data_IF_704858637257
#
_entry.id   IF_704858637257
#
_cell.length_a   1.000
_cell.length_b   1.000
_cell.length_c   1.000
_cell.angle_alpha   90.00
_cell.angle_beta   90.00
_cell.angle_gamma   90.00
#
_symmetry.space_group_name_H-M   'P 1'
#
loop_
_entity.id
_entity.type
_entity.pdbx_description
1 polymer ?
#
# COMPACT_ATOMS: atom_id res chain seq x y z
N UNK A 1 -1.19 6.76 -34.32
CA UNK A 1 -1.79 6.20 -33.09
C UNK A 1 -1.29 7.62 -32.52
N UNK A 2 -2.41 8.35 -31.54
CA UNK A 2 -1.89 9.15 -30.76
C UNK A 2 -1.21 9.47 -29.66
N UNK A 3 -0.30 10.31 -29.90
CA UNK A 3 0.92 10.27 -28.60
C UNK A 3 0.28 10.56 -26.97
N UNK A 4 0.44 9.88 -26.52
CA UNK A 4 -0.51 10.00 -25.33
C UNK A 4 0.81 10.11 -24.23
N UNK A 5 0.73 11.09 -23.71
CA UNK A 5 1.83 11.59 -22.65
C UNK A 5 1.94 10.75 -21.92
N UNK A 6 0.82 10.52 -20.97
CA UNK A 6 0.46 9.82 -19.46
C UNK A 6 0.68 8.36 -19.78
N UNK A 7 0.06 7.84 -20.66
CA UNK A 7 0.84 6.57 -20.84
C UNK A 7 2.41 6.21 -21.39
N UNK A 8 2.55 6.88 -22.02
CA UNK A 8 3.97 7.15 -22.28
C UNK A 8 5.10 6.98 -21.27
N UNK A 9 4.79 7.91 -20.07
CA UNK A 9 5.28 8.40 -19.18
C UNK A 9 5.05 6.95 -17.97
N UNK A 10 3.81 6.49 -17.90
CA UNK A 10 3.63 4.93 -17.27
C UNK A 10 4.66 3.89 -17.56
N UNK A 11 5.04 4.08 -18.65
CA UNK A 11 5.21 3.13 -19.79
C UNK A 11 7.15 3.60 -18.93
N UNK A 12 7.62 4.40 -19.46
CA UNK A 12 8.79 5.02 -18.55
C UNK A 12 9.04 4.45 -17.45
N UNK A 13 8.15 4.90 -16.22
CA UNK A 13 7.79 3.95 -14.97
C UNK A 13 7.71 2.90 -14.95
N UNK A 14 7.29 1.71 -15.31
CA UNK A 14 7.50 0.21 -15.64
C UNK A 14 8.71 -0.08 -16.12
N UNK A 15 9.19 0.65 -17.33
CA UNK A 15 10.92 -0.50 -17.81
C UNK A 15 11.58 0.43 -17.57
N UNK A 16 11.80 1.26 -17.16
CA UNK A 16 13.21 1.77 -16.92
C UNK A 16 13.47 2.89 -16.19
N UNK A 17 12.11 2.37 -14.65
CA UNK A 17 12.46 2.69 -13.58
C UNK A 17 12.00 2.17 -12.50
N UNK A 18 11.44 0.83 -12.79
CA UNK A 18 11.27 -0.49 -12.48
C UNK A 18 10.41 0.24 -11.47
N UNK A 19 9.28 1.06 -11.41
CA UNK A 19 7.96 0.90 -10.46
C UNK A 19 7.15 -0.11 -10.46
N UNK A 20 6.52 -0.26 -8.56
CA UNK A 20 5.59 -1.04 -8.50
C UNK A 20 4.26 -1.20 -9.30
N UNK A 21 3.29 -2.51 -9.27
CA UNK A 21 2.13 -1.63 -10.48
C UNK A 21 1.26 -1.07 -9.27
N UNK A 22 1.42 -1.18 -8.35
CA UNK A 22 0.44 -0.15 -6.95
C UNK A 22 0.76 1.13 -7.30
N UNK A 23 1.87 1.69 -8.04
CA UNK A 23 2.65 2.93 -8.37
C UNK A 23 1.87 3.24 -9.23
N UNK A 24 2.40 2.57 -10.41
CA UNK A 24 1.88 2.89 -11.80
C UNK A 24 0.15 3.46 -11.77
N UNK A 25 -0.72 2.48 -10.83
CA UNK A 25 -2.42 2.59 -10.88
C UNK A 25 -2.49 3.76 -10.11
N UNK A 26 -1.48 4.41 -8.95
CA UNK A 26 -1.83 5.10 -8.61
C UNK A 26 -1.51 6.94 -9.37
N UNK A 27 -0.40 6.36 -9.93
CA UNK A 27 -0.09 7.40 -10.51
C UNK A 27 -0.74 8.01 -12.07
N UNK A 28 -1.34 6.85 -12.70
CA UNK A 28 -2.26 6.36 -14.01
C UNK A 28 -3.65 7.35 -13.29
N UNK A 29 -3.89 6.64 -12.25
CA UNK A 29 -5.68 7.55 -11.58
C UNK A 29 -5.47 8.98 -11.43
N UNK A 30 -3.98 9.36 -10.49
CA UNK A 30 -3.95 10.67 -10.23
C UNK A 30 -4.06 11.60 -11.77
N UNK A 31 -3.16 10.81 -12.70
CA UNK A 31 -2.65 12.01 -14.03
C UNK A 31 -4.63 11.81 -14.68
N UNK A 32 -5.06 10.92 -14.77
CA UNK A 32 -6.32 10.72 -15.79
C UNK A 32 -7.65 11.97 -15.00
N UNK A 33 -7.28 11.60 -13.78
CA UNK A 33 -8.11 12.55 -13.13
C UNK A 33 -8.06 14.20 -13.31
N UNK A 34 -6.80 14.14 -13.37
CA UNK A 34 -6.18 15.97 -14.05
C UNK A 34 -6.60 16.02 -14.81
N UNK A 35 -6.50 15.23 -16.13
CA UNK A 35 -6.60 15.46 -17.41
C UNK A 35 -7.79 15.98 -17.78
N UNK A 36 -9.17 15.07 -17.15
CA UNK A 36 -10.23 15.30 -16.98
C UNK A 36 -10.49 16.54 -16.43
N UNK A 37 -9.76 17.19 -15.18
CA UNK A 37 -9.98 18.27 -14.68
C UNK A 37 -9.53 19.19 -15.93
N UNK A 38 -8.63 19.51 -16.27
CA UNK A 38 -8.38 20.63 -17.43
C UNK A 38 -9.16 20.66 -18.38
N UNK A 39 -9.32 19.58 -18.98
CA UNK A 39 -10.08 19.70 -20.19
C UNK A 39 -12.08 20.02 -20.26
N UNK A 40 -12.26 19.44 -18.27
CA UNK A 40 -13.37 20.62 -17.99
C UNK A 40 -13.82 21.80 -18.16
N UNK A 41 -12.45 22.26 -17.45
CA UNK A 41 -12.68 23.71 -18.03
C UNK A 41 -12.40 24.64 -18.98
N UNK A 42 -10.99 23.93 -19.64
CA UNK A 42 -11.49 24.44 -20.93
C UNK A 42 -10.73 22.88 -22.25
N UNK A 43 -11.84 22.46 -23.55
CA UNK A 43 -11.01 21.49 -23.90
C UNK A 43 -9.94 21.87 -25.37
N UNK A 44 -9.87 23.05 -25.23
CA UNK A 44 -8.46 23.76 -25.85
C UNK A 44 -7.17 23.49 -25.07
N UNK A 45 -6.91 23.39 -23.81
CA UNK A 45 -6.21 22.71 -22.73
C UNK A 45 -5.47 21.15 -22.88
N UNK A 46 -4.39 21.63 -22.85
CA UNK A 46 -3.45 20.46 -23.04
C UNK A 46 -2.44 20.46 -22.27
N UNK A 47 -1.55 19.27 -21.58
CA UNK A 47 -0.34 19.48 -21.45
C UNK A 47 0.71 20.33 -21.35
N UNK A 48 0.95 20.77 -22.73
CA UNK A 48 1.40 21.71 -23.04
C UNK A 48 1.21 23.22 -22.82
N UNK A 49 0.15 23.34 -22.80
CA UNK A 49 -0.56 24.81 -22.00
C UNK A 49 -1.41 25.11 -20.74
N UNK A 50 -1.76 23.94 -20.39
CA UNK A 50 -1.56 23.84 -18.73
C UNK A 50 -0.45 25.26 -18.10
N UNK A 51 -1.06 25.58 -17.19
CA UNK A 51 0.11 26.69 -16.40
C UNK A 51 -0.54 26.28 -14.80
N UNK A 52 0.09 27.43 -13.92
CA UNK A 52 0.61 27.33 -12.37
C UNK A 52 -0.98 27.39 -11.66
N UNK A 53 -1.74 28.17 -12.44
CA UNK A 53 -3.40 28.69 -11.89
C UNK A 53 -4.11 27.43 -11.96
N UNK A 54 -3.71 26.88 -13.25
CA UNK A 54 -4.84 25.75 -13.33
C UNK A 54 -4.66 24.11 -12.07
N UNK A 55 -3.16 24.45 -12.30
CA UNK A 55 -2.79 23.54 -10.92
C UNK A 55 -3.11 23.61 -9.66
N UNK A 56 -3.15 24.74 -9.39
CA UNK A 56 -3.61 25.36 -7.93
C UNK A 56 -4.97 24.71 -7.69
N UNK A 57 -5.99 25.47 -8.97
CA UNK A 57 -7.39 25.59 -9.14
C UNK A 57 -8.01 24.16 -8.88
N UNK A 58 -6.91 23.01 -9.29
CA UNK A 58 -7.10 21.54 -9.41
C UNK A 58 -6.70 20.95 -8.23
N UNK A 59 -5.58 21.32 -6.82
CA UNK A 59 -5.83 21.10 -5.88
C UNK A 59 -6.59 21.36 -4.36
N UNK A 60 -7.23 22.87 -5.08
CA UNK A 60 -8.07 23.56 -4.81
C UNK A 60 -9.67 22.91 -4.63
N UNK A 61 -10.21 22.67 -6.03
CA UNK A 61 -10.94 21.56 -6.20
C UNK A 61 -11.40 20.56 -5.61
N UNK A 62 -10.14 19.45 -5.40
CA UNK A 62 -10.10 18.54 -4.85
C UNK A 62 -10.24 18.58 -3.65
N UNK A 63 -9.67 19.39 -2.68
CA UNK A 63 -9.76 19.45 -1.19
C UNK A 63 -11.15 20.24 -1.08
N UNK A 64 -12.25 21.08 -1.61
CA UNK A 64 -13.19 21.56 -1.62
C UNK A 64 -14.18 20.19 -1.85
N UNK A 65 -13.64 19.07 -2.70
CA UNK A 65 -14.35 17.91 -2.92
C UNK A 65 -13.86 16.68 -1.40
N UNK A 66 -13.44 17.47 -0.66
CA UNK A 66 -13.44 16.86 0.77
C UNK A 66 -12.18 15.56 0.96
N UNK A 67 -11.30 15.91 -0.01
CA UNK A 67 -10.30 15.37 0.15
C UNK A 67 -8.88 15.78 1.02
N UNK A 68 -8.49 14.91 1.62
CA UNK A 68 -7.30 14.67 2.51
C UNK A 68 -6.17 15.48 1.63
N UNK A 69 -5.71 16.80 2.78
CA UNK A 69 -4.38 17.15 2.28
C UNK A 69 -3.15 16.77 2.12
N UNK A 70 -3.02 15.28 2.20
CA UNK A 70 -2.12 14.45 2.25
C UNK A 70 -2.17 13.52 1.16
N UNK A 71 -3.47 13.22 0.70
CA UNK A 71 -4.36 12.58 -0.50
C UNK A 71 -4.22 13.42 -1.96
N UNK A 72 -3.91 15.16 -1.83
CA UNK A 72 -3.97 15.87 -2.87
C UNK A 72 -2.51 15.98 -2.97
N UNK A 73 -1.51 16.20 -1.61
CA UNK A 73 -0.15 15.59 -1.69
C UNK A 73 0.39 14.52 -2.60
N UNK A 74 -0.39 13.81 -2.81
CA UNK A 74 0.16 12.18 -3.59
C UNK A 74 0.16 12.79 -4.62
N UNK A 75 -1.03 12.83 -5.27
CA UNK A 75 -1.87 13.22 -6.59
C UNK A 75 -1.08 14.63 -7.36
N UNK A 76 -0.67 15.48 -6.45
CA UNK A 76 0.27 16.32 -6.90
C UNK A 76 2.00 15.91 -7.10
N UNK A 77 2.36 14.90 -6.46
CA UNK A 77 3.60 14.58 -6.24
C UNK A 77 3.92 13.78 -7.80
N UNK A 78 2.55 13.01 -8.36
CA UNK A 78 2.52 12.10 -9.76
C UNK A 78 2.23 13.28 -10.87
N UNK A 79 1.58 14.57 -10.77
CA UNK A 79 1.73 15.34 -11.87
C UNK A 79 3.17 16.16 -11.90
N UNK A 80 3.85 16.25 -10.53
CA UNK A 80 5.27 16.67 -10.75
C UNK A 80 6.56 15.85 -11.65
N UNK A 81 5.83 14.43 -11.16
CA UNK A 81 6.85 13.73 -11.28
C UNK A 81 6.55 13.41 -13.37
N UNK A 82 5.29 13.38 -13.46
CA UNK A 82 5.01 13.79 -15.27
C UNK A 82 6.05 14.63 -15.74
N UNK A 83 5.73 15.75 -15.05
CA UNK A 83 6.33 17.34 -15.51
C UNK A 83 7.47 17.31 -15.70
N UNK A 84 8.40 16.48 -14.93
CA UNK A 84 9.98 16.57 -14.77
C UNK A 84 10.05 15.96 -16.05
N UNK A 85 9.37 14.60 -15.86
CA UNK A 85 9.63 13.52 -17.23
C UNK A 85 9.46 14.05 -18.36
N UNK A 86 8.21 15.13 -18.74
CA UNK A 86 8.07 15.40 -19.88
C UNK A 86 9.02 16.48 -20.49
N UNK A 87 9.48 17.50 -19.29
CA UNK A 87 10.51 18.71 -19.30
C UNK A 87 11.58 17.75 -19.98
N UNK A 88 12.62 16.58 -19.32
CA UNK A 88 13.79 15.60 -19.50
C UNK A 88 13.35 15.54 -21.26
N UNK A 89 12.49 15.34 -21.49
CA UNK A 89 12.25 14.71 -22.66
C UNK A 89 11.73 15.96 -23.99
N UNK A 90 11.77 17.46 -23.82
CA UNK A 90 10.88 17.91 -24.28
C UNK A 90 9.78 17.81 -25.08
N UNK A 91 9.15 17.12 -24.39
CA UNK A 91 7.22 17.22 -24.82
C UNK A 91 6.79 18.29 -23.93
N UNK A 92 7.23 19.53 -22.78
CA UNK A 92 6.68 20.42 -23.04
C UNK A 92 7.76 21.27 -22.87
N UNK A 93 7.60 22.85 -22.95
CA UNK A 93 8.34 24.50 -22.81
C UNK A 93 8.65 24.73 -21.24
N UNK A 94 7.07 24.12 -19.90
CA UNK A 94 7.90 24.57 -19.10
C UNK A 94 7.01 23.24 -18.00
N UNK A 95 7.52 23.46 -16.68
CA UNK A 95 6.74 22.78 -15.84
C UNK A 95 6.02 23.61 -14.64
N UNK A 96 4.55 23.52 -14.48
CA UNK A 96 3.20 24.58 -14.42
C UNK A 96 3.39 24.11 -12.75
N UNK A 97 4.29 22.81 -12.29
CA UNK A 97 4.47 22.59 -11.27
C UNK A 97 5.07 22.86 -9.89
N UNK A 98 6.62 23.91 -10.62
CA UNK A 98 7.93 23.71 -10.34
C UNK A 98 7.67 25.28 -9.34
N UNK A 99 6.59 26.07 -9.49
CA UNK A 99 6.68 26.78 -7.81
C UNK A 99 5.14 26.51 -6.71
N UNK A 100 4.56 25.80 -7.47
CA UNK A 100 3.34 25.15 -6.88
C UNK A 100 3.64 24.40 -5.64
N UNK A 101 3.23 24.21 -4.34
CA UNK A 101 3.56 23.82 -3.43
C UNK A 101 2.25 23.07 -2.81
N UNK A 102 2.62 22.12 -2.26
CA UNK A 102 1.22 20.91 -1.92
C UNK A 102 0.57 21.83 -0.71
N UNK A 103 -0.62 21.13 -0.62
CA UNK A 103 -1.06 21.68 1.23
C UNK A 103 -0.38 21.21 1.96
N UNK A 104 -0.25 21.94 3.05
CA UNK A 104 0.44 21.48 4.21
C UNK A 104 -0.41 20.45 4.91
N UNK A 105 0.31 19.42 5.13
CA UNK A 105 -0.15 18.13 5.64
C UNK A 105 -0.19 18.33 7.26
N UNK A 106 -1.02 18.52 8.08
CA UNK A 106 -1.29 18.48 9.37
C UNK A 106 -0.21 16.74 10.24
N UNK A 107 0.37 16.90 10.36
CA UNK A 107 1.38 15.30 11.23
C UNK A 107 0.33 15.21 12.64
N UNK A 108 -0.44 13.90 12.68
CA UNK A 108 -0.96 13.59 13.62
C UNK A 108 0.00 12.67 14.21
N UNK A 109 -0.49 12.25 15.12
CA UNK A 109 0.29 11.57 15.92
C UNK A 109 0.48 10.30 16.14
N UNK A 110 1.48 9.15 15.97
CA UNK A 110 0.66 8.05 15.22
C UNK A 110 -0.16 7.34 16.58
N UNK A 111 -1.69 7.01 16.66
CA UNK A 111 -2.06 6.25 18.01
C UNK A 111 -1.20 4.64 18.08
N UNK A 112 -1.15 4.70 19.16
CA UNK A 112 -0.43 3.12 19.90
C UNK A 112 -1.33 2.89 20.69
N UNK A 113 -1.24 1.32 20.60
CA UNK A 113 -1.94 0.45 21.49
C UNK A 113 -1.17 0.24 22.74
N UNK A 114 -1.55 0.78 24.06
CA UNK A 114 -0.72 0.31 25.39
C UNK A 114 -0.11 -1.15 25.41
N UNK A 115 0.98 -1.26 25.95
CA UNK A 115 1.28 -3.06 26.45
C UNK A 115 0.40 -3.52 26.72
N UNK A 116 -0.64 -3.08 28.08
CA UNK A 116 -1.53 -3.69 28.80
C UNK A 116 -3.08 -3.96 28.37
N UNK A 117 -2.48 -3.13 27.33
CA UNK A 117 -4.29 -2.95 26.10
C UNK A 117 -3.97 -4.60 25.33
N UNK A 118 -3.02 -4.92 24.89
CA UNK A 118 -2.26 -5.46 23.74
C UNK A 118 -2.31 -6.64 25.13
N UNK A 119 -1.60 -7.05 26.12
CA UNK A 119 -1.45 -8.25 26.84
C UNK A 119 -3.14 -8.84 27.45
N UNK A 120 -3.68 -7.58 27.36
CA UNK A 120 -5.52 -7.54 27.85
C UNK A 120 -6.24 -8.53 26.42
N UNK A 121 -6.17 -7.56 25.11
CA UNK A 121 -6.82 -7.96 23.84
C UNK A 121 -5.95 -9.57 23.77
N UNK A 122 -4.75 -10.56 24.38
CA UNK A 122 -4.52 -11.44 23.76
C UNK A 122 -4.78 -12.15 24.96
N UNK A 123 -4.58 -11.86 26.42
CA UNK A 123 -4.36 -13.26 26.91
C UNK A 123 -5.67 -13.55 27.88
N UNK A 124 -6.30 -12.06 28.18
CA UNK A 124 -7.85 -11.81 28.83
C UNK A 124 -9.45 -12.18 28.28
N UNK A 125 -9.11 -12.22 26.65
CA UNK A 125 -9.78 -12.05 26.10
C UNK A 125 -10.11 -13.45 25.71
N UNK A 126 -11.68 -14.30 25.66
CA UNK A 126 -11.90 -15.51 25.65
C UNK A 126 -11.90 -16.31 24.13
N UNK A 127 -10.30 -16.25 23.50
CA UNK A 127 -10.12 -16.69 22.42
C UNK A 127 -10.31 -18.20 22.38
N UNK A 128 -11.61 -18.00 21.41
CA UNK A 128 -12.09 -19.86 20.64
C UNK A 128 -11.21 -20.68 20.10
N UNK A 129 -11.49 -21.38 20.07
CA UNK A 129 -10.80 -22.91 19.12
C UNK A 129 -11.47 -22.91 17.47
N UNK A 130 -11.88 -22.22 17.64
CA UNK A 130 -12.58 -22.11 15.37
C UNK A 130 -11.55 -21.76 14.82
N UNK A 131 -11.01 -22.17 13.99
CA UNK A 131 -9.96 -21.79 13.16
C UNK A 131 -10.09 -19.85 12.64
N UNK A 132 -11.32 -19.62 12.51
CA UNK A 132 -11.08 -18.15 12.28
C UNK A 132 -10.18 -17.58 13.90
N UNK A 133 -10.78 -18.14 14.54
CA UNK A 133 -10.02 -16.94 15.93
C UNK A 133 -8.88 -17.34 16.56
N UNK A 134 -8.52 -18.62 16.20
CA UNK A 134 -7.14 -18.88 16.25
C UNK A 134 -6.14 -18.36 15.19
N UNK A 135 -6.47 -18.05 13.74
CA UNK A 135 -5.79 -17.74 12.72
C UNK A 135 -5.89 -15.95 13.15
N UNK A 136 -6.90 -15.38 13.87
CA UNK A 136 -6.96 -13.75 13.80
C UNK A 136 -5.86 -13.39 15.12
N UNK A 137 -6.45 -14.00 15.77
CA UNK A 137 -4.92 -14.24 17.74
C UNK A 137 -3.75 -14.16 16.74
N UNK A 138 -3.43 -15.17 16.11
CA UNK A 138 -2.25 -15.31 15.27
C UNK A 138 -1.41 -14.57 15.09
N UNK A 139 -2.56 -13.64 13.95
CA UNK A 139 -1.94 -12.78 12.80
C UNK A 139 -1.66 -11.41 14.00
N UNK A 140 -2.95 -11.02 15.07
CA UNK A 140 -2.54 -10.13 15.59
C UNK A 140 -0.90 -10.17 16.46
N UNK A 141 -0.51 -11.18 16.97
CA UNK A 141 0.85 -11.84 17.72
C UNK A 141 1.69 -11.69 16.86
N UNK A 142 1.80 -12.01 15.41
CA UNK A 142 2.46 -12.05 14.66
C UNK A 142 2.84 -10.54 14.08
N UNK A 143 1.75 -9.67 14.25
CA UNK A 143 1.96 -7.98 13.74
C UNK A 143 2.73 -7.63 15.62
N UNK A 144 2.36 -7.84 16.42
CA UNK A 144 2.71 -7.27 17.83
C UNK A 144 4.28 -7.32 18.23
N UNK A 145 4.96 -8.54 17.64
CA UNK A 145 5.87 -9.20 18.33
C UNK A 145 6.89 -8.74 16.91
N UNK A 146 6.45 -9.01 15.58
CA UNK A 146 7.32 -9.13 14.78
C UNK A 146 7.38 -7.36 13.41
N UNK A 147 6.47 -6.39 13.82
CA UNK A 147 6.68 -5.47 13.50
C UNK A 147 6.22 -5.37 11.97
N UNK A 148 5.73 -6.61 11.47
CA UNK A 148 5.87 -6.71 9.83
C UNK A 148 4.68 -5.91 9.30
N UNK A 149 4.50 -5.79 8.17
CA UNK A 149 3.93 -4.59 7.09
C UNK A 149 2.88 -5.78 7.08
N UNK A 150 1.41 -5.49 6.34
CA UNK A 150 0.48 -6.02 5.97
C UNK A 150 0.73 -7.01 4.77
N UNK A 151 1.45 -6.13 3.96
CA UNK A 151 1.53 -6.58 2.46
C UNK A 151 2.68 -8.06 3.00
N UNK A 152 3.65 -7.93 3.70
CA UNK A 152 4.47 -8.52 4.28
C UNK A 152 4.17 -10.03 5.06
N UNK A 153 3.11 -9.64 5.86
CA UNK A 153 2.13 -11.06 6.13
C UNK A 153 1.15 -11.79 5.40
N UNK A 154 0.38 -11.10 4.50
CA UNK A 154 -0.33 -11.73 3.88
C UNK A 154 0.73 -12.33 2.45
N UNK A 155 1.91 -12.28 2.56
CA UNK A 155 3.15 -12.73 1.27
C UNK A 155 3.61 -13.98 1.44
N UNK A 156 3.59 -13.86 3.22
CA UNK A 156 4.08 -15.08 3.55
C UNK A 156 3.43 -16.84 3.31
N UNK A 157 4.65 -17.74 2.56
CA UNK A 157 4.70 -19.04 2.59
C UNK A 157 4.80 -20.04 3.86
N UNK A 158 4.55 -21.19 3.93
CA UNK A 158 4.70 -21.60 5.04
C UNK A 158 6.39 -22.03 5.12
N UNK A 159 7.20 -22.16 4.29
CA UNK A 159 8.45 -22.38 3.67
C UNK A 159 9.14 -20.93 4.66
N UNK A 160 8.67 -19.43 4.62
CA UNK A 160 9.30 -18.70 5.38
C UNK A 160 9.12 -18.45 6.54
N UNK A 161 8.68 -19.56 7.21
CA UNK A 161 8.47 -19.79 8.75
C UNK A 161 9.63 -20.77 9.00
N UNK A 162 10.14 -20.80 10.07
CA UNK A 162 11.08 -21.48 10.99
C UNK A 162 11.33 -21.47 12.47
N UNK A 163 9.76 -21.83 12.98
CA UNK A 163 9.57 -22.64 14.40
C UNK A 163 10.85 -22.65 15.03
N UNK A 164 11.93 -23.59 14.55
CA UNK A 164 12.89 -24.19 15.69
C UNK A 164 13.92 -22.94 15.71
N UNK A 165 14.26 -22.02 14.49
CA UNK A 165 15.17 -21.09 15.16
C UNK A 165 14.49 -19.78 15.11
N UNK A 166 12.89 -19.67 15.26
CA UNK A 166 12.22 -18.49 15.95
C UNK A 166 12.39 -17.74 14.98
N UNK A 167 12.27 -17.59 13.51
CA UNK A 167 12.32 -16.70 13.00
C UNK A 167 11.36 -16.67 11.66
N UNK A 168 10.86 -15.56 10.77
CA UNK A 168 10.46 -15.64 9.45
C UNK A 168 11.29 -15.11 8.46
N UNK A 169 11.26 -15.22 7.39
CA UNK A 169 11.49 -14.26 6.43
C UNK A 169 10.64 -13.27 5.17
N UNK A 170 10.96 -12.30 5.62
CA UNK A 170 9.82 -11.62 4.56
C UNK A 170 10.47 -10.66 3.80
N UNK A 171 9.61 -10.45 2.71
CA UNK A 171 9.98 -9.72 1.14
C UNK A 171 9.41 -8.46 1.52
N UNK A 172 9.92 -7.52 1.31
CA UNK A 172 9.29 -6.12 1.61
C UNK A 172 9.41 -5.61 0.35
N UNK A 173 9.43 -4.26 0.50
CA UNK A 173 9.34 -3.25 -1.12
C UNK A 173 11.21 -3.40 -1.95
N UNK A 174 10.49 -3.58 -3.10
CA UNK A 174 11.67 -3.56 -4.12
C UNK A 174 12.49 -5.00 -3.76
N UNK A 175 11.51 -6.19 -3.49
CA UNK A 175 12.17 -7.59 -3.43
C UNK A 175 13.50 -8.02 -2.63
N UNK A 176 13.63 -6.80 -1.59
CA UNK A 176 14.52 -7.41 -0.56
C UNK A 176 14.19 -8.09 0.80
N UNK A 177 14.88 -8.82 0.84
CA UNK A 177 14.42 -9.91 2.07
C UNK A 177 15.00 -9.40 3.14
N UNK A 178 14.38 -9.88 4.20
CA UNK A 178 15.17 -9.69 5.38
C UNK A 178 14.75 -10.97 6.48
N UNK A 179 15.38 -11.30 7.21
CA UNK A 179 14.67 -12.00 8.39
C UNK A 179 14.31 -11.25 9.81
N UNK A 180 13.36 -11.75 10.01
CA UNK A 180 12.35 -11.12 11.59
C UNK A 180 12.72 -12.36 12.32
N UNK A 181 13.08 -12.32 13.72
CA UNK A 181 12.86 -13.27 14.80
C UNK A 181 11.56 -12.63 15.21
N UNK A 182 11.28 -13.47 16.37
CA UNK A 182 10.08 -13.58 17.26
C UNK A 182 10.51 -14.89 18.03
N UNK A 183 9.18 -14.65 19.01
CA UNK A 183 9.09 -15.44 20.79
C UNK A 183 8.58 -16.57 20.64
N UNK A 184 8.66 -17.13 21.82
CA UNK A 184 8.05 -18.63 22.05
C UNK A 184 6.98 -18.80 22.03
N UNK A 185 6.25 -17.72 22.17
CA UNK A 185 4.59 -17.82 22.35
C UNK A 185 4.36 -17.50 21.03
N UNK A 186 4.41 -16.90 20.05
CA UNK A 186 4.56 -16.57 18.67
C UNK A 186 5.23 -18.20 17.66
N UNK A 187 5.57 -18.69 18.46
CA UNK A 187 5.99 -20.33 17.59
C UNK A 187 4.93 -20.99 18.13
N UNK A 188 4.35 -21.13 19.53
CA UNK A 188 3.71 -21.96 19.49
C UNK A 188 1.88 -21.44 19.04
N UNK A 189 2.03 -19.98 18.89
CA UNK A 189 0.48 -20.34 18.14
C UNK A 189 0.54 -20.46 16.72
N UNK A 190 1.40 -20.26 16.26
CA UNK A 190 1.93 -20.37 14.64
C UNK A 190 1.39 -21.97 14.38
N UNK A 191 2.09 -22.49 15.59
CA UNK A 191 2.22 -24.43 15.18
C UNK A 191 1.06 -24.31 15.35
N UNK A 192 -0.16 -23.69 16.32
CA UNK A 192 -1.25 -23.99 16.56
C UNK A 192 -2.21 -23.89 15.61
N UNK A 193 -2.08 -22.56 14.77
CA UNK A 193 -2.23 -22.04 13.84
C UNK A 193 -2.46 -23.25 12.70
N UNK A 194 -1.53 -23.62 12.11
CA UNK A 194 -1.13 -24.43 10.69
C UNK A 194 -1.83 -25.93 11.57
N UNK A 195 -1.55 -26.31 12.62
CA UNK A 195 -2.47 -27.52 12.63
C UNK A 195 -3.98 -27.35 12.98
N UNK A 196 -4.40 -26.24 13.51
CA UNK A 196 -5.98 -26.29 13.02
C UNK A 196 -6.44 -25.96 11.32
N UNK A 197 -5.73 -25.18 10.90
CA UNK A 197 -5.45 -24.52 9.62
C UNK A 197 -6.25 -26.35 8.44
N UNK A 198 -4.64 -26.76 8.61
CA UNK A 198 -4.40 -27.87 8.01
C UNK A 198 -5.57 -29.14 7.95
N UNK A 199 -6.18 -29.12 9.07
CA UNK A 199 -7.18 -29.81 9.58
C UNK A 199 -8.23 -29.38 8.97
N UNK A 200 -8.73 -27.83 8.93
CA UNK A 200 -9.98 -27.61 8.65
C UNK A 200 -10.49 -26.85 7.48
N UNK A 201 -9.31 -26.45 6.70
CA UNK A 201 -9.41 -25.86 5.66
C UNK A 201 -8.45 -26.76 4.58
N UNK A 202 -9.40 -26.94 3.18
CA UNK A 202 -8.67 -27.56 2.15
C UNK A 202 -8.30 -25.84 1.47
N UNK A 203 -6.57 -26.29 1.54
CA UNK A 203 -5.97 -25.35 0.94
C UNK A 203 -5.60 -25.30 -0.23
N UNK A 204 -5.81 -24.13 -1.41
CA UNK A 204 -5.66 -23.91 -2.19
C UNK A 204 -4.01 -23.22 -2.94
N UNK A 205 -3.45 -23.40 -1.53
CA UNK A 205 -1.88 -22.07 -2.37
C UNK A 205 -1.11 -22.47 -1.06
N UNK A 206 0.09 -21.83 -0.89
CA UNK A 206 1.03 -22.50 -0.25
C UNK A 206 1.20 -21.18 0.30
N UNK A 207 0.41 -20.22 1.20
CA UNK A 207 -0.17 -19.38 1.78
C UNK A 207 -0.04 -19.71 3.16
N UNK A 208 0.89 -19.27 4.25
CA UNK A 208 0.63 -19.14 5.39
C UNK A 208 -0.75 -18.71 5.70
N UNK A 209 -0.95 -17.93 5.98
CA UNK A 209 -2.65 -17.03 6.09
C UNK A 209 -3.54 -17.46 5.22
N UNK A 210 -4.68 -18.15 5.20
CA UNK A 210 -5.28 -18.56 4.04
C UNK A 210 -7.13 -17.51 5.08
N UNK A 211 -7.15 -17.49 4.01
CA UNK A 211 -9.44 -17.47 4.14
C UNK A 211 -9.84 -18.93 4.14
N UNK A 212 -11.53 -19.19 5.03
CA UNK A 212 -12.14 -20.32 5.21
C UNK A 212 -12.40 -21.06 4.14
N UNK A 213 -11.91 -20.59 2.61
CA UNK A 213 -12.24 -20.82 0.95
C UNK A 213 -10.64 -21.56 0.98
N UNK A 214 -9.51 -21.74 1.60
CA UNK A 214 -8.67 -22.28 1.55
C UNK A 214 -7.56 -21.06 0.44
N UNK A 215 -7.69 -19.85 0.08
CA UNK A 215 -7.21 -18.65 -0.76
C UNK A 215 -6.17 -18.09 0.37
N UNK A 216 -5.09 -17.77 -0.48
CA UNK A 216 -4.15 -16.78 0.15
C UNK A 216 -5.06 -15.48 0.92
N UNK A 217 -4.99 -14.85 1.84
CA UNK A 217 -5.46 -13.99 2.30
C UNK A 217 -5.22 -12.36 1.67
N UNK A 218 -5.67 -12.01 1.48
CA UNK A 218 -5.38 -10.59 0.97
C UNK A 218 -5.48 -9.09 1.74
N UNK A 219 -4.77 -8.07 1.83
CA UNK A 219 -4.53 -6.79 2.56
C UNK A 219 -6.21 -6.46 3.21
N UNK A 220 -7.14 -6.52 2.72
CA UNK A 220 -8.62 -6.32 2.77
C UNK A 220 -9.23 -7.63 4.00
N UNK A 221 -9.01 -8.76 3.84
CA UNK A 221 -9.39 -9.84 4.59
C UNK A 221 -8.68 -9.32 5.75
N UNK A 222 -7.74 -8.61 6.08
CA UNK A 222 -6.71 -8.58 7.56
C UNK A 222 -7.40 -7.24 8.25
N UNK A 223 -8.09 -6.48 7.09
CA UNK A 223 -8.38 -5.11 8.42
C UNK A 223 -9.76 -5.29 8.34
N UNK A 224 -9.38 -5.02 9.92
CA UNK A 224 -10.84 -5.19 10.76
C UNK A 224 -11.87 -3.64 10.30
#
# INVERSE_FOLDING_TARGET
MLFDMVDDFLNYLRYERYRSPMTLESYSVSLREFEDYFRSLDSGLSWQTVDEDVVRDWMEHLMDGGMEASSVGTRFAALRSLYRYALARHLVGRDPTYRVEPPKQRKRLPTFVKESEMNRLLDDLPWGTSFLEVRDKTIIMTFYETGIRLSELTGLDDVDIDCDNRQLKVTGKGDKQRVVPFGEELAVALGRYVACRDKEVSRKCDALFVTVKGNRMKAYDVRL
#
